data_IF_931438189760
#
_entry.id   IF_931438189760
#
_cell.length_a   1.000
_cell.length_b   1.000
_cell.length_c   1.000
_cell.angle_alpha   90.00
_cell.angle_beta   90.00
_cell.angle_gamma   90.00
#
_symmetry.space_group_name_H-M   'P 1'
#
loop_
_entity.id
_entity.type
_entity.pdbx_description
1 polymer ?
#
# COMPACT_ATOMS: atom_id res chain seq x y z
N UNK A 1 -22.17 -14.34 18.65
CA UNK A 1 -22.00 -14.96 17.40
C UNK A 1 -23.22 -14.51 16.63
N UNK A 2 -24.48 -14.50 17.36
CA UNK A 2 -25.84 -14.51 16.20
C UNK A 2 -25.89 -13.08 15.83
N UNK A 3 -25.73 -12.02 16.47
CA UNK A 3 -26.37 -10.44 16.50
C UNK A 3 -24.56 -10.25 15.65
N UNK A 4 -23.73 -10.82 15.49
CA UNK A 4 -22.94 -10.07 14.47
C UNK A 4 -23.41 -11.19 13.09
N UNK A 5 -24.07 -12.35 13.12
CA UNK A 5 -24.32 -12.59 11.85
C UNK A 5 -25.82 -11.82 11.03
N UNK A 6 -26.54 -11.12 12.03
CA UNK A 6 -27.80 -10.55 11.56
C UNK A 6 -27.47 -9.28 10.99
N UNK A 7 -26.12 -8.57 12.05
CA UNK A 7 -25.55 -7.66 11.18
C UNK A 7 -24.97 -7.64 9.96
N UNK A 8 -24.04 -8.32 10.00
CA UNK A 8 -23.58 -8.94 8.49
C UNK A 8 -24.81 -9.01 7.33
N UNK A 9 -25.59 -9.59 7.34
CA UNK A 9 -26.96 -10.25 6.46
C UNK A 9 -27.56 -8.65 6.31
N UNK A 10 -27.76 -7.74 6.95
CA UNK A 10 -28.55 -6.35 6.76
C UNK A 10 -27.83 -6.15 5.88
N UNK A 11 -26.32 -6.02 5.52
CA UNK A 11 -25.71 -5.20 4.66
C UNK A 11 -25.08 -6.30 3.09
N UNK A 12 -25.87 -7.16 3.24
CA UNK A 12 -25.91 -7.77 2.00
C UNK A 12 -24.26 -8.68 1.54
N UNK A 13 -23.69 -9.00 2.43
CA UNK A 13 -22.26 -9.69 3.05
C UNK A 13 -22.97 -10.81 3.04
N UNK A 14 -22.87 -11.54 1.91
CA UNK A 14 -22.98 -13.09 1.82
C UNK A 14 -21.68 -13.94 2.65
N UNK A 15 -21.92 -14.97 4.09
CA UNK A 15 -20.59 -15.36 4.61
C UNK A 15 -20.36 -16.54 4.15
N UNK A 16 -21.23 -16.97 2.53
CA UNK A 16 -20.83 -18.43 2.10
C UNK A 16 -19.11 -18.73 1.77
N UNK A 17 -18.51 -17.43 1.49
CA UNK A 17 -17.01 -17.94 1.09
C UNK A 17 -16.26 -18.09 2.03
N UNK A 18 -16.32 -18.27 3.50
CA UNK A 18 -15.84 -18.35 4.67
C UNK A 18 -15.22 -19.71 5.23
N UNK A 19 -16.08 -20.78 4.38
CA UNK A 19 -15.97 -21.93 4.53
C UNK A 19 -14.77 -22.63 3.76
N UNK A 20 -13.85 -23.23 4.58
CA UNK A 20 -12.42 -24.18 4.30
C UNK A 20 -12.82 -24.96 3.27
N UNK A 21 -11.95 -25.19 2.34
CA UNK A 21 -11.58 -26.72 1.89
C UNK A 21 -10.95 -27.23 2.68
N UNK A 22 -10.92 -28.70 2.46
CA UNK A 22 -10.67 -29.63 3.69
C UNK A 22 -8.64 -29.47 3.75
N UNK A 23 -8.70 -29.65 5.10
CA UNK A 23 -7.56 -29.32 5.43
C UNK A 23 -6.40 -30.18 5.00
N UNK A 24 -5.17 -29.47 4.35
CA UNK A 24 -3.89 -29.81 4.01
C UNK A 24 -3.05 -29.97 5.27
N UNK A 25 -2.99 -30.94 5.26
CA UNK A 25 -1.35 -31.52 6.97
C UNK A 25 -0.36 -30.83 6.35
N UNK A 26 -0.37 -30.04 7.43
CA UNK A 26 1.11 -29.47 7.81
C UNK A 26 2.09 -30.36 7.95
N UNK A 27 3.18 -30.65 7.50
CA UNK A 27 4.12 -32.02 7.91
C UNK A 27 4.87 -31.27 7.31
N UNK A 28 5.99 -31.21 8.84
CA UNK A 28 7.40 -31.39 8.86
C UNK A 28 7.82 -29.43 9.07
N UNK A 29 8.76 -28.96 9.67
CA UNK A 29 9.75 -28.05 9.99
C UNK A 29 10.57 -28.64 9.27
N UNK A 30 11.60 -28.10 8.89
CA UNK A 30 12.85 -27.85 8.55
C UNK A 30 14.22 -28.08 9.38
N UNK A 31 14.90 -28.73 9.48
CA UNK A 31 15.74 -28.44 10.55
C UNK A 31 16.57 -27.27 10.65
N UNK A 32 17.03 -26.99 11.90
CA UNK A 32 17.88 -25.79 11.81
C UNK A 32 19.60 -26.20 11.64
N UNK A 33 20.12 -25.35 10.52
CA UNK A 33 21.72 -25.83 10.74
C UNK A 33 22.36 -25.17 11.27
N UNK A 34 22.54 -25.15 12.47
CA UNK A 34 23.82 -24.74 13.44
C UNK A 34 25.02 -24.46 12.93
N UNK A 35 25.61 -23.07 12.31
CA UNK A 35 26.84 -23.10 11.99
C UNK A 35 27.63 -22.53 12.57
N UNK A 36 28.62 -23.01 13.62
CA UNK A 36 29.67 -22.50 14.54
C UNK A 36 30.51 -21.24 14.27
N UNK A 37 30.37 -19.99 14.61
CA UNK A 37 32.03 -19.18 14.27
C UNK A 37 33.03 -19.41 14.45
N UNK A 38 34.06 -18.79 14.23
CA UNK A 38 35.42 -18.94 14.08
C UNK A 38 35.88 -19.21 15.61
N UNK A 39 35.04 -18.76 16.65
CA UNK A 39 35.62 -18.73 17.67
C UNK A 39 34.65 -19.80 18.90
N UNK A 40 33.83 -21.06 18.09
CA UNK A 40 32.86 -22.20 18.91
C UNK A 40 31.64 -21.17 19.43
N UNK A 41 31.60 -20.04 18.95
CA UNK A 41 29.70 -19.81 20.20
C UNK A 41 29.25 -20.05 18.81
N UNK A 42 27.77 -20.38 19.56
CA UNK A 42 26.53 -20.76 18.72
C UNK A 42 25.96 -19.51 18.38
N UNK A 43 25.86 -18.35 17.27
CA UNK A 43 25.12 -17.22 17.18
C UNK A 43 24.14 -18.17 17.08
N UNK A 44 23.27 -17.95 17.41
CA UNK A 44 21.63 -18.10 17.27
C UNK A 44 21.12 -16.96 16.33
N UNK A 45 21.35 -17.03 15.26
CA UNK A 45 20.92 -16.33 13.98
C UNK A 45 19.01 -16.05 14.33
N UNK A 46 18.46 -15.41 15.35
CA UNK A 46 17.44 -15.28 14.99
C UNK A 46 17.17 -14.63 13.56
N UNK A 47 16.51 -15.38 12.77
CA UNK A 47 15.86 -15.17 10.99
C UNK A 47 14.98 -13.95 11.55
N UNK A 48 15.22 -12.98 10.84
CA UNK A 48 14.01 -11.95 11.08
C UNK A 48 12.40 -12.22 10.60
N UNK A 49 11.75 -12.05 11.64
CA UNK A 49 10.50 -12.37 11.39
C UNK A 49 10.18 -12.55 9.92
N UNK A 50 9.54 -13.82 9.75
CA UNK A 50 8.79 -13.78 8.16
C UNK A 50 8.03 -12.65 7.87
N UNK A 51 8.38 -11.37 6.73
CA UNK A 51 7.20 -10.18 6.59
C UNK A 51 5.81 -10.82 6.40
N UNK A 52 5.69 -11.69 5.91
CA UNK A 52 4.35 -12.37 5.01
C UNK A 52 4.04 -13.60 5.63
N UNK A 53 2.64 -14.18 5.93
CA UNK A 53 2.39 -15.24 5.77
C UNK A 53 2.84 -16.47 4.85
N UNK A 54 3.90 -17.65 5.77
CA UNK A 54 4.47 -18.37 5.02
C UNK A 54 4.11 -19.54 3.72
N UNK A 55 2.79 -19.36 3.00
CA UNK A 55 2.71 -19.74 1.82
C UNK A 55 2.29 -18.19 1.13
N UNK A 56 1.79 -17.45 1.37
CA UNK A 56 2.33 -15.75 0.61
C UNK A 56 3.55 -15.24 0.31
N UNK A 57 4.26 -14.98 1.13
CA UNK A 57 5.98 -15.21 1.02
C UNK A 57 6.73 -15.91 0.36
N UNK A 58 5.96 -16.75 0.54
CA UNK A 58 7.12 -18.06 -0.49
C UNK A 58 6.33 -18.46 -1.94
N UNK A 59 5.65 -17.50 -2.02
CA UNK A 59 4.81 -17.62 -3.42
C UNK A 59 5.56 -16.29 -3.93
N UNK A 60 5.49 -14.51 -3.43
CA UNK A 60 6.53 -14.00 -4.02
C UNK A 60 7.64 -13.65 -3.45
N UNK A 61 8.63 -14.49 -2.92
CA UNK A 61 9.94 -14.87 -3.10
C UNK A 61 10.58 -15.91 -4.37
N UNK A 62 9.60 -16.67 -4.62
CA UNK A 62 9.26 -17.24 -6.10
C UNK A 62 9.46 -16.38 -7.49
N UNK A 63 8.60 -15.58 -7.26
CA UNK A 63 8.20 -14.62 -8.27
C UNK A 63 9.77 -13.73 -7.95
N UNK A 64 10.32 -13.46 -7.53
CA UNK A 64 11.64 -12.63 -7.16
C UNK A 64 12.52 -13.30 -7.78
N UNK A 65 12.99 -14.46 -7.31
CA UNK A 65 14.26 -15.10 -8.06
C UNK A 65 13.71 -15.72 -9.80
N UNK A 66 12.63 -16.11 -10.16
CA UNK A 66 12.57 -16.11 -11.02
C UNK A 66 12.33 -15.00 -12.13
N UNK A 67 12.04 -13.99 -11.44
CA UNK A 67 12.24 -12.59 -12.59
C UNK A 67 13.67 -11.81 -11.95
N UNK A 68 15.02 -12.91 -11.11
CA UNK A 68 15.47 -11.81 -10.94
C UNK A 68 15.50 -10.96 -10.16
N UNK A 69 14.50 -10.49 -9.60
CA UNK A 69 14.54 -8.67 -9.10
C UNK A 69 14.17 -8.67 -7.28
N UNK A 70 14.30 -8.00 -6.73
CA UNK A 70 14.38 -7.88 -5.30
C UNK A 70 12.96 -7.89 -4.89
N UNK A 71 13.35 -8.88 -3.80
CA UNK A 71 11.89 -9.44 -3.16
C UNK A 71 10.48 -7.88 -2.46
N UNK A 72 11.73 -7.25 -2.30
CA UNK A 72 10.78 -6.05 -1.88
C UNK A 72 10.20 -5.33 -2.90
N UNK A 73 10.38 -5.62 -4.21
CA UNK A 73 9.71 -4.66 -4.79
C UNK A 73 8.40 -5.44 -5.27
N UNK A 74 8.40 -7.02 -5.04
CA UNK A 74 6.94 -7.81 -4.71
C UNK A 74 6.51 -7.59 -3.92
N UNK A 75 6.93 -7.17 -2.89
CA UNK A 75 6.12 -6.84 -1.03
C UNK A 75 5.61 -5.63 -1.46
N UNK A 76 6.15 -4.66 -2.34
CA UNK A 76 5.67 -3.09 -2.01
C UNK A 76 4.51 -3.37 -3.09
N UNK A 77 4.50 -4.22 -4.14
CA UNK A 77 3.49 -3.84 -4.74
C UNK A 77 2.24 -4.65 -4.47
N UNK A 78 2.08 -5.36 -3.70
CA UNK A 78 1.30 -6.56 -2.83
C UNK A 78 0.51 -5.34 -1.68
N UNK A 79 1.76 -4.70 -1.32
CA UNK A 79 1.10 -4.19 -0.22
C UNK A 79 0.04 -2.81 -0.28
N UNK A 80 0.53 -2.29 -1.55
CA UNK A 80 -0.01 -1.32 -2.12
C UNK A 80 -1.90 -1.75 -2.69
N UNK A 81 -1.26 -2.87 -3.34
CA UNK A 81 -2.47 -3.32 -3.70
C UNK A 81 -3.73 -4.15 -2.85
N UNK A 82 -3.16 -4.71 -1.53
CA UNK A 82 -3.84 -5.13 -0.13
C UNK A 82 -4.23 -4.03 0.19
N UNK A 83 -3.74 -3.16 0.57
CA UNK A 83 -3.93 -1.23 1.30
C UNK A 83 -5.29 -0.73 0.70
N UNK A 84 -5.23 -0.98 -0.64
CA UNK A 84 -6.43 -0.16 -1.55
C UNK A 84 -7.76 -1.33 -1.68
N UNK A 85 -7.51 -2.06 -1.27
CA UNK A 85 -8.95 -3.74 -1.12
C UNK A 85 -9.47 -3.61 0.59
N UNK A 86 -8.46 -2.65 1.75
CA UNK A 86 -8.66 -2.63 3.15
C UNK A 86 -10.36 -1.60 2.88
N UNK A 87 -10.87 -1.95 3.68
CA UNK A 87 -12.69 -1.10 3.57
C UNK A 87 -11.75 0.78 4.77
N UNK A 88 -12.22 1.74 3.93
CA UNK A 88 -11.56 2.65 3.68
C UNK A 88 -11.67 3.41 5.02
N UNK A 89 -12.62 3.09 6.29
CA UNK A 89 -12.77 3.16 7.63
C UNK A 89 -12.23 2.26 8.87
N UNK A 90 -10.91 1.66 7.99
CA UNK A 90 -10.53 0.92 8.93
C UNK A 90 -8.97 2.11 9.49
N UNK A 91 -8.63 1.93 10.46
CA UNK A 91 -7.24 2.48 10.83
C UNK A 91 -6.91 1.90 12.17
N UNK A 92 -5.36 1.99 12.67
CA UNK A 92 -4.45 1.94 13.61
C UNK A 92 -5.23 3.31 14.35
N UNK A 93 -5.34 2.92 15.74
CA UNK A 93 -5.00 4.29 16.46
C UNK A 93 -4.03 3.93 17.60
N UNK A 94 -3.07 5.55 17.26
CA UNK A 94 -1.85 4.99 17.87
C UNK A 94 -2.11 5.77 19.33
N UNK A 95 -2.17 7.08 19.34
CA UNK A 95 -2.96 7.59 20.80
C UNK A 95 -4.25 7.69 21.44
N UNK A 96 -4.64 7.04 22.29
CA UNK A 96 -6.11 6.72 22.45
C UNK A 96 -6.52 8.63 22.91
N UNK A 97 -5.61 9.11 23.24
CA UNK A 97 -5.48 10.62 24.01
C UNK A 97 -5.74 11.53 23.37
N UNK A 98 -4.77 11.78 21.73
CA UNK A 98 -4.67 12.85 20.98
C UNK A 98 -5.59 11.80 19.94
N UNK A 99 -6.06 10.43 19.88
CA UNK A 99 -6.98 10.40 18.91
C UNK A 99 -6.35 10.12 17.46
N UNK A 100 -5.02 9.87 17.64
CA UNK A 100 -4.02 9.59 16.03
C UNK A 100 -4.20 8.18 15.62
N UNK A 101 -5.02 8.44 14.22
CA UNK A 101 -5.15 7.47 13.90
C UNK A 101 -5.05 7.06 12.21
N UNK A 102 -3.92 5.93 11.77
CA UNK A 102 -2.97 6.07 10.79
C UNK A 102 -4.24 5.05 9.84
N UNK A 103 -4.57 5.53 8.35
CA UNK A 103 -5.18 4.48 7.61
C UNK A 103 -3.90 3.50 6.70
N UNK A 104 -4.70 2.17 6.14
CA UNK A 104 -4.00 1.54 5.38
C UNK A 104 -3.74 2.67 3.81
N UNK A 105 -3.38 3.47 4.19
CA UNK A 105 -3.33 3.72 2.42
C UNK A 105 -1.15 3.67 2.55
N UNK A 106 -0.81 3.06 0.93
CA UNK A 106 0.47 3.70 0.86
C UNK A 106 0.98 3.42 -0.95
N UNK A 107 1.96 4.29 -0.89
CA UNK A 107 2.46 4.80 -2.33
C UNK A 107 3.84 3.95 -2.54
N UNK A 108 3.60 3.53 -3.95
CA UNK A 108 5.00 2.43 -4.15
C UNK A 108 5.48 2.82 -5.42
N UNK A 109 6.70 3.21 -5.47
CA UNK A 109 7.19 3.54 -6.80
C UNK A 109 8.68 2.26 -7.04
N UNK A 110 8.44 1.89 -8.20
CA UNK A 110 9.73 0.87 -8.93
C UNK A 110 10.18 1.92 -9.53
N UNK A 111 11.87 1.90 -9.46
CA UNK A 111 12.66 3.13 -10.09
C UNK A 111 13.66 1.77 -11.05
N UNK A 112 14.00 2.20 -12.06
CA UNK A 112 14.41 1.52 -13.00
C UNK A 112 14.79 1.92 -14.51
N UNK A 113 15.55 1.14 -15.18
CA UNK A 113 16.04 1.64 -16.35
C UNK A 113 14.56 0.67 -17.72
N UNK A 114 14.69 1.13 -18.48
CA UNK A 114 13.85 0.99 -19.47
C UNK A 114 13.84 -1.31 -19.75
N UNK A 115 12.96 -1.96 -19.81
CA UNK A 115 13.18 -3.25 -19.69
C UNK A 115 13.74 -3.88 -18.49
N UNK A 116 13.71 -3.13 -17.09
CA UNK A 116 13.99 -3.69 -16.37
C UNK A 116 13.14 -4.31 -15.01
N UNK A 117 11.84 -4.61 -16.03
CA UNK A 117 10.68 -5.23 -15.81
C UNK A 117 9.80 -4.87 -14.72
N UNK A 118 10.00 -3.55 -13.97
CA UNK A 118 9.02 -2.74 -13.66
C UNK A 118 7.20 -2.88 -13.70
N UNK A 119 7.12 -2.54 -15.31
CA UNK A 119 5.65 -2.81 -15.31
C UNK A 119 5.27 -4.47 -15.33
N UNK A 120 5.94 -5.59 -14.60
CA UNK A 120 5.93 -6.81 -15.00
C UNK A 120 5.71 -7.42 -13.93
N UNK A 121 6.12 -6.71 -12.77
CA UNK A 121 6.13 -7.05 -11.25
C UNK A 121 4.57 -6.69 -10.70
N UNK A 122 4.31 -5.11 -11.71
CA UNK A 122 2.74 -4.00 -11.18
C UNK A 122 2.38 -5.52 -11.54
N UNK A 123 1.98 -5.94 -12.93
CA UNK A 123 1.49 -6.35 -13.54
C UNK A 123 0.79 -7.73 -12.91
N UNK A 124 1.73 -8.77 -12.70
CA UNK A 124 1.98 -9.85 -12.33
C UNK A 124 1.09 -10.28 -10.40
N UNK A 125 1.01 -9.11 -9.82
CA UNK A 125 0.22 -8.90 -8.52
C UNK A 125 -1.42 -7.94 -8.66
N UNK A 126 -1.44 -7.18 -9.95
CA UNK A 126 -2.04 -6.56 -10.41
C UNK A 126 -3.36 -7.17 -10.94
N UNK A 127 -3.26 -8.44 -11.69
CA UNK A 127 -3.57 -9.30 -12.64
C UNK A 127 -4.91 -10.16 -11.89
N UNK A 128 -4.75 -10.49 -10.80
CA UNK A 128 -5.95 -11.24 -10.27
C UNK A 128 -6.88 -9.87 -9.59
N UNK A 129 -6.58 -8.81 -9.16
CA UNK A 129 -6.83 -7.71 -9.02
C UNK A 129 -7.52 -7.00 -9.83
N UNK A 130 -7.46 -6.99 -10.94
CA UNK A 130 -8.09 -6.73 -12.23
C UNK A 130 -9.25 -7.51 -12.48
N UNK A 131 -9.00 -9.09 -12.45
CA UNK A 131 -10.21 -9.93 -12.86
C UNK A 131 -11.53 -9.60 -11.82
N UNK A 132 -11.10 -9.44 -10.49
CA UNK A 132 -12.17 -9.17 -9.60
C UNK A 132 -13.17 -7.65 -9.91
N UNK A 133 -12.21 -6.43 -10.49
CA UNK A 133 -12.53 -5.38 -11.09
C UNK A 133 -14.03 -5.74 -12.36
N UNK A 134 -12.95 -6.43 -13.39
CA UNK A 134 -14.29 -7.42 -14.12
C UNK A 134 -15.34 -8.00 -13.91
N UNK A 135 -15.84 -8.49 -12.79
CA UNK A 135 -16.61 -9.43 -12.24
C UNK A 135 -17.66 -8.08 -11.84
N UNK A 136 -17.21 -7.02 -11.29
CA UNK A 136 -17.67 -5.75 -10.56
C UNK A 136 -18.22 -5.20 -11.46
N UNK A 137 -17.61 -4.94 -12.96
CA UNK A 137 -17.83 -4.49 -13.79
C UNK A 137 -19.05 -5.44 -14.67
N UNK A 138 -19.07 -6.51 -14.93
CA UNK A 138 -20.18 -7.13 -15.08
C UNK A 138 -21.50 -7.20 -14.46
N UNK A 139 -21.33 -7.15 -13.16
CA UNK A 139 -22.48 -6.86 -12.09
C UNK A 139 -22.95 -6.01 -12.46
N UNK A 140 -22.35 -4.96 -12.41
CA UNK A 140 -22.81 -3.16 -13.00
C UNK A 140 -23.94 -3.37 -14.41
N UNK A 141 -23.20 -3.82 -15.11
CA UNK A 141 -23.65 -3.98 -16.55
C UNK A 141 -25.18 -4.81 -16.27
N UNK A 142 -25.39 -5.45 -15.54
CA UNK A 142 -26.43 -6.67 -15.21
C UNK A 142 -27.33 -5.84 -14.58
N UNK A 143 -27.06 -5.11 -13.51
CA UNK A 143 -27.71 -4.15 -12.74
C UNK A 143 -28.36 -3.25 -13.59
N UNK A 144 -28.06 -2.05 -14.67
CA UNK A 144 -27.58 -1.30 -15.12
C UNK A 144 -29.10 -1.43 -16.58
N UNK A 145 -29.22 -3.22 -16.84
CA UNK A 145 -29.59 -3.31 -17.70
C UNK A 145 -31.53 -3.48 -17.15
N UNK A 146 -30.86 -4.16 -15.78
CA UNK A 146 -32.88 -4.42 -15.02
C UNK A 146 -32.77 -3.09 -14.50
N UNK A 147 -31.81 -1.61 -14.50
CA UNK A 147 -32.65 -0.46 -14.03
C UNK A 147 -33.13 -0.07 -15.27
N UNK A 148 -32.73 -0.23 -16.53
CA UNK A 148 -33.22 0.62 -16.99
C UNK A 148 -35.07 -0.26 -17.93
N UNK A 149 -34.65 -1.39 -17.40
CA UNK A 149 -35.76 -2.19 -17.70
C UNK A 149 -37.00 -1.91 -16.86
N UNK A 150 -36.70 -1.63 -15.44
CA UNK A 150 -37.84 -1.40 -14.43
C UNK A 150 -37.82 0.47 -14.61
N UNK A 151 -37.06 1.28 -15.09
CA UNK A 151 -37.65 2.83 -15.32
C UNK A 151 -38.33 2.65 -16.34
N UNK A 152 -38.32 1.99 -17.66
CA UNK A 152 -39.54 1.71 -18.84
C UNK A 152 -40.60 1.55 -18.15
N UNK A 153 -40.74 0.58 -17.26
CA UNK A 153 -41.90 0.44 -16.48
C UNK A 153 -42.53 1.39 -15.83
N UNK A 154 -42.12 1.59 -15.02
CA UNK A 154 -42.27 3.01 -14.24
C UNK A 154 -43.03 4.06 -14.65
N UNK A 155 -42.34 4.12 -16.25
CA UNK A 155 -42.60 5.43 -17.08
C UNK A 155 -44.02 5.43 -17.66
N UNK A 156 -43.95 3.69 -17.76
CA UNK A 156 -45.55 2.88 -18.50
C UNK A 156 -46.46 3.42 -17.60
N UNK A 157 -46.72 3.39 -16.34
CA UNK A 157 -47.29 2.67 -15.37
C UNK A 157 -48.06 4.22 -14.78
N UNK A 158 -47.93 5.93 -16.20
CA UNK A 158 -48.45 6.96 -15.83
C UNK A 158 -49.48 6.92 -13.93
N UNK A 159 -49.20 7.04 -13.12
CA UNK A 159 -49.95 7.19 -11.93
C UNK A 159 -49.89 6.34 -11.01
N UNK A 160 -48.92 5.26 -10.89
CA UNK A 160 -48.79 4.33 -9.80
C UNK A 160 -47.77 5.05 -8.58
N UNK A 161 -48.35 5.22 -7.50
CA UNK A 161 -47.35 5.93 -6.20
C UNK A 161 -46.07 5.04 -5.74
N UNK A 162 -45.50 6.02 -6.00
CA UNK A 162 -44.37 4.94 -5.95
C UNK A 162 -42.25 5.49 -6.50
N UNK A 163 -41.64 5.54 -6.10
CA UNK A 163 -40.21 6.20 -6.45
C UNK A 163 -39.69 5.57 -7.13
N UNK A 164 -39.05 6.59 -8.58
CA UNK A 164 -38.42 5.95 -9.74
C UNK A 164 -37.17 4.90 -9.03
N UNK A 165 -37.29 4.31 -9.69
CA UNK A 165 -35.85 2.73 -9.47
C UNK A 165 -34.87 3.73 -9.51
N UNK A 166 -33.89 3.17 -8.31
CA UNK A 166 -32.65 3.63 -8.44
C UNK A 166 -31.24 3.76 -9.13
N UNK A 167 -30.93 4.41 -9.69
CA UNK A 167 -29.54 4.24 -10.51
C UNK A 167 -28.42 3.66 -10.28
N UNK A 168 -27.91 2.25 -10.64
CA UNK A 168 -26.72 1.54 -9.97
C UNK A 168 -25.74 2.23 -10.17
N UNK A 169 -24.93 2.16 -9.14
CA UNK A 169 -23.32 2.94 -8.88
C UNK A 169 -22.08 2.03 -9.33
N UNK A 170 -21.57 2.30 -10.49
CA UNK A 170 -20.26 1.28 -10.73
C UNK A 170 -19.44 1.17 -9.65
N UNK A 171 -18.88 0.33 -9.40
CA UNK A 171 -17.54 -0.03 -8.58
C UNK A 171 -16.50 -0.12 -9.17
N UNK A 172 -15.92 0.54 -8.23
CA UNK A 172 -13.94 0.82 -9.38
C UNK A 172 -13.21 0.38 -8.12
N UNK A 173 -12.51 -0.35 -8.15
CA UNK A 173 -11.20 -0.84 -7.75
C UNK A 173 -10.09 -0.04 -7.67
N UNK A 174 -9.84 0.03 -9.39
CA UNK A 174 -8.24 1.06 -9.66
C UNK A 174 -8.81 2.23 -10.76
N UNK A 175 -7.57 2.71 -11.49
CA UNK A 175 -7.65 3.86 -12.26
C UNK A 175 -5.97 4.16 -12.64
N UNK A 176 -6.10 4.33 -13.81
CA UNK A 176 -4.57 4.77 -14.55
C UNK A 176 -4.86 6.26 -14.28
N UNK A 177 -6.37 7.02 -14.05
CA UNK A 177 -6.10 8.33 -14.36
C UNK A 177 -6.12 9.07 -12.83
N UNK A 178 -4.64 9.60 -13.29
CA UNK A 178 -3.89 10.89 -11.59
C UNK A 178 -4.36 12.08 -11.87
N UNK A 179 -5.52 12.08 -12.51
CA UNK A 179 -6.40 13.76 -11.83
C UNK A 179 -7.43 13.46 -10.68
N UNK A 180 -6.76 14.50 -9.48
CA UNK A 180 -7.07 14.28 -8.32
C UNK A 180 -8.68 14.47 -8.27
N UNK A 181 -9.43 15.52 -9.38
CA UNK A 181 -10.86 15.78 -9.88
C UNK A 181 -11.36 14.12 -10.00
N UNK A 182 -10.69 12.95 -10.84
CA UNK A 182 -11.12 12.46 -11.08
C UNK A 182 -11.46 11.07 -10.29
N UNK A 183 -10.35 11.43 -9.09
CA UNK A 183 -9.98 10.04 -8.11
C UNK A 183 -11.08 10.41 -7.02
N UNK A 184 -11.54 12.33 -6.79
CA UNK A 184 -12.54 12.51 -5.70
C UNK A 184 -13.87 12.03 -6.31
N UNK A 185 -14.12 12.36 -7.93
CA UNK A 185 -15.59 11.46 -8.31
C UNK A 185 -15.59 10.58 -8.05
N UNK A 186 -14.66 9.47 -8.14
CA UNK A 186 -14.87 7.64 -7.59
C UNK A 186 -14.68 7.65 -6.09
N UNK A 187 -14.18 8.46 -5.03
CA UNK A 187 -14.47 8.00 -4.11
C UNK A 187 -15.91 8.61 -3.67
N UNK A 188 -16.52 9.91 -4.08
CA UNK A 188 -17.33 10.43 -3.30
C UNK A 188 -18.78 9.13 -4.06
N UNK A 189 -18.38 8.25 -5.03
CA UNK A 189 -19.01 7.72 -5.33
C UNK A 189 -19.34 6.00 -4.75
N UNK A 190 -18.43 6.18 -3.85
CA UNK A 190 -17.89 4.67 -3.37
C UNK A 190 -17.01 4.77 -1.79
N UNK A 191 -18.16 5.93 -1.04
CA UNK A 191 -16.66 6.32 0.15
C UNK A 191 -16.61 5.34 1.18
N UNK A 192 -16.89 4.21 1.09
CA UNK A 192 -16.59 2.75 2.45
C UNK A 192 -15.67 1.86 1.44
N UNK A 193 -14.91 2.13 0.40
CA UNK A 193 -14.06 1.70 -0.52
C UNK A 193 -12.79 2.04 -0.80
N UNK A 194 -11.61 1.20 -0.95
CA UNK A 194 -10.00 2.31 -1.13
C UNK A 194 -9.99 2.25 -2.65
N UNK A 195 -9.16 2.26 -3.26
CA UNK A 195 -9.18 2.98 -4.64
C UNK A 195 -7.61 2.26 -4.87
N UNK A 196 -7.24 1.57 -5.69
CA UNK A 196 -5.66 1.81 -6.67
C UNK A 196 -5.90 2.60 -7.65
N UNK A 197 -4.33 3.40 -7.94
CA UNK A 197 -4.15 4.25 -8.76
C UNK A 197 -2.60 3.50 -9.00
N UNK A 198 -3.01 2.80 -10.07
CA UNK A 198 -2.01 1.85 -10.91
C UNK A 198 -1.21 2.83 -12.22
N UNK A 199 -0.24 3.02 -11.89
CA UNK A 199 0.65 4.01 -13.11
C UNK A 199 1.55 3.14 -14.09
N UNK A 200 2.03 3.29 -15.39
CA UNK A 200 2.74 2.33 -15.80
C UNK A 200 4.08 3.65 -16.10
N UNK A 201 3.55 5.01 -15.83
CA UNK A 201 4.57 5.99 -15.68
C UNK A 201 4.22 6.72 -14.56
N UNK A 202 5.00 6.86 -13.16
CA UNK A 202 4.98 7.56 -11.89
C UNK A 202 5.23 9.07 -12.32
N UNK A 203 6.14 8.88 -13.61
CA UNK A 203 6.86 10.60 -13.84
C UNK A 203 5.49 11.92 -14.25
N UNK A 204 4.46 10.86 -15.03
CA UNK A 204 3.34 11.94 -15.26
C UNK A 204 2.63 12.28 -13.90
N UNK A 205 2.49 11.59 -13.28
CA UNK A 205 1.97 11.85 -12.01
C UNK A 205 2.34 12.93 -10.95
N UNK A 206 3.96 12.82 -11.05
CA UNK A 206 4.67 13.27 -10.42
C UNK A 206 5.17 14.86 -10.98
N UNK A 207 5.27 14.93 -12.51
CA UNK A 207 5.21 16.42 -13.33
C UNK A 207 3.78 17.14 -12.75
N UNK A 208 2.88 16.12 -12.76
CA UNK A 208 1.69 16.88 -12.76
C UNK A 208 1.38 17.87 -11.30
N UNK A 209 2.37 17.39 -10.09
CA UNK A 209 2.32 18.27 -8.61
C UNK A 209 3.18 18.80 -8.22
N UNK A 210 4.67 18.96 -9.59
CA UNK A 210 5.91 19.60 -9.02
C UNK A 210 5.78 20.85 -9.14
N UNK A 211 4.40 21.84 -9.79
CA UNK A 211 4.58 23.39 -9.76
C UNK A 211 4.33 24.01 -8.36
N UNK A 212 5.33 25.11 -8.40
CA UNK A 212 4.70 25.81 -6.92
C UNK A 212 3.54 26.71 -7.32
N UNK A 213 3.02 27.37 -8.37
CA UNK A 213 1.89 28.31 -8.72
C UNK A 213 0.86 27.55 -8.95
N UNK A 214 -0.89 28.20 -8.99
CA UNK A 214 -2.01 28.21 -9.15
C UNK A 214 -2.16 26.53 -8.66
N UNK A 215 -2.77 25.97 -9.95
CA UNK A 215 -4.16 24.66 -10.03
C UNK A 215 -2.96 23.46 -9.27
N UNK A 216 -1.94 23.57 -9.87
CA UNK A 216 -1.23 21.98 -9.55
C UNK A 216 -0.23 22.23 -8.11
N UNK A 217 -0.44 23.48 -7.57
CA UNK A 217 -0.02 23.88 -5.76
C UNK A 217 -1.52 23.06 -5.04
N UNK A 218 -2.61 23.19 -5.41
CA UNK A 218 -3.52 22.88 -5.37
C UNK A 218 -3.92 21.53 -4.81
N UNK A 219 -3.30 20.55 -6.55
CA UNK A 219 -3.52 19.19 -6.39
C UNK A 219 -2.49 18.68 -5.75
N UNK A 220 -1.37 19.49 -5.48
CA UNK A 220 -0.70 18.50 -4.66
C UNK A 220 -0.75 18.78 -3.04
N UNK A 221 -1.54 19.70 -2.27
CA UNK A 221 -2.32 19.57 -1.33
C UNK A 221 -3.39 18.77 -1.29
N UNK A 222 -4.01 18.58 -2.56
CA UNK A 222 -5.25 17.38 -2.02
C UNK A 222 -4.72 15.98 -2.04
N UNK A 223 -3.68 15.57 -2.92
CA UNK A 223 -2.74 14.66 -2.92
C UNK A 223 -1.91 14.49 -1.38
N UNK A 224 -1.67 15.17 -0.86
CA UNK A 224 -1.16 15.20 0.53
C UNK A 224 -2.34 14.81 1.44
N UNK A 225 -3.45 15.70 1.36
CA UNK A 225 -4.42 15.41 2.48
C UNK A 225 -5.16 13.71 1.81
N UNK A 226 -5.47 13.63 0.69
CA UNK A 226 -5.64 11.93 0.27
C UNK A 226 -4.70 10.97 0.73
N UNK A 227 -3.45 11.03 0.89
CA UNK A 227 -2.72 10.26 1.41
C UNK A 227 -2.72 10.41 2.91
N UNK A 228 -2.96 11.49 3.69
CA UNK A 228 -3.23 11.49 4.87
C UNK A 228 -4.82 10.98 5.44
N UNK A 229 -5.24 10.23 4.47
CA UNK A 229 -6.64 9.96 4.54
C UNK A 229 -8.07 11.08 5.25
N UNK A 230 -7.02 12.25 4.58
CA UNK A 230 -7.96 13.25 4.72
C UNK A 230 -9.09 13.74 3.67
N UNK A 231 -10.17 14.35 4.02
CA UNK A 231 -11.20 14.68 3.13
C UNK A 231 -10.21 15.99 2.89
N UNK A 232 -10.42 16.09 1.30
CA UNK A 232 -9.31 17.69 1.21
C UNK A 232 -10.08 18.85 0.97
N UNK A 233 -8.87 19.44 1.92
CA UNK A 233 -9.78 20.79 2.35
C UNK A 233 -9.93 22.20 1.36
N UNK A 234 -9.75 22.05 0.39
CA UNK A 234 -9.62 23.24 -0.64
C UNK A 234 -10.80 22.72 -1.68
N UNK A 235 -12.01 21.67 -1.70
CA UNK A 235 -13.03 21.34 -2.41
C UNK A 235 -13.78 21.45 -2.21
N UNK A 236 -14.75 21.92 -1.09
CA UNK A 236 -15.55 22.83 -0.35
C UNK A 236 -16.31 23.66 -0.90
N UNK A 237 -15.49 24.81 -1.12
CA UNK A 237 -16.01 26.26 -1.38
C UNK A 237 -16.48 26.49 -2.93
N UNK A 238 -15.75 26.12 -3.63
CA UNK A 238 -16.11 26.52 -4.93
C UNK A 238 -16.87 25.67 -5.90
N UNK A 239 -16.98 24.22 -5.69
CA UNK A 239 -18.08 22.93 -6.73
C UNK A 239 -19.03 22.82 -6.19
N UNK A 240 -19.12 22.71 -4.42
CA UNK A 240 -20.30 22.29 -4.17
C UNK A 240 -20.39 20.65 -3.62
N UNK A 241 -19.14 19.78 -3.50
CA UNK A 241 -18.75 18.85 -3.99
C UNK A 241 -19.03 18.25 -2.22
N UNK A 242 -19.50 17.06 -2.49
CA UNK A 242 -19.71 16.11 -0.89
C UNK A 242 -18.11 16.03 -0.45
N UNK A 243 -17.83 15.78 0.65
CA UNK A 243 -16.48 15.69 1.59
C UNK A 243 -16.81 14.18 1.47
N UNK A 244 -15.71 13.27 0.91
CA UNK A 244 -15.32 11.82 1.49
C UNK A 244 -14.74 11.67 2.75
N UNK A 245 -15.82 11.33 3.62
CA UNK A 245 -15.13 11.02 5.09
C UNK A 245 -14.05 10.34 5.42
N UNK A 246 -13.65 9.37 4.64
CA UNK A 246 -12.77 8.29 4.84
C UNK A 246 -11.97 8.22 3.53
N UNK A 247 -11.47 8.84 2.98
CA UNK A 247 -10.61 8.72 1.23
C UNK A 247 -9.78 7.54 1.85
N UNK A 248 -9.52 6.65 0.95
CA UNK A 248 -8.22 5.66 0.99
C UNK A 248 -7.93 5.58 -0.40
N UNK A 249 -6.95 6.05 -0.58
CA UNK A 249 -6.16 6.28 -1.89
C UNK A 249 -4.60 5.30 -1.90
N UNK A 250 -4.50 4.54 -2.06
CA UNK A 250 -2.98 3.88 -2.50
C UNK A 250 -2.53 3.84 -4.20
N UNK A 251 -0.95 4.53 -4.16
CA UNK A 251 -0.67 4.46 -5.78
C UNK A 251 0.37 3.00 -5.76
N UNK A 252 0.70 2.53 -6.87
CA UNK A 252 1.75 2.28 -7.28
C UNK A 252 1.87 2.41 -8.94
N UNK A 253 3.35 2.18 -9.17
CA UNK A 253 3.91 2.15 -10.36
C UNK A 253 5.02 2.23 -10.69
N UNK A 254 5.80 2.62 -11.62
CA UNK A 254 7.06 2.33 -12.63
C UNK A 254 7.86 3.89 -13.06
N UNK A 255 8.86 4.17 -12.11
CA UNK A 255 9.42 5.27 -13.31
C UNK A 255 11.04 5.04 -13.79
N UNK A 256 11.34 5.49 -14.82
CA UNK A 256 12.80 5.58 -15.35
C UNK A 256 13.42 6.00 -14.36
N UNK A 257 14.51 5.71 -14.09
CA UNK A 257 15.74 5.83 -13.39
C UNK A 257 16.31 7.48 -13.69
N UNK A 258 16.26 7.91 -15.10
CA UNK A 258 16.31 9.14 -15.93
C UNK A 258 15.44 10.50 -15.18
N UNK A 259 14.26 10.02 -15.38
CA UNK A 259 12.91 10.58 -15.10
C UNK A 259 13.44 10.98 -13.70
N UNK A 260 13.17 10.11 -12.75
CA UNK A 260 13.36 9.99 -11.50
C UNK A 260 14.25 11.21 -11.13
N UNK A 261 15.77 10.90 -11.63
CA UNK A 261 16.81 12.21 -11.29
C UNK A 261 16.36 13.21 -11.98
N UNK A 262 15.80 13.37 -13.22
CA UNK A 262 15.39 14.95 -13.78
C UNK A 262 14.45 15.67 -12.86
N UNK A 263 13.45 15.04 -12.55
CA UNK A 263 12.63 14.98 -11.69
C UNK A 263 12.90 15.45 -9.86
N UNK A 264 13.60 14.47 -9.76
CA UNK A 264 14.26 14.79 -8.31
C UNK A 264 15.32 16.36 -8.28
N UNK A 265 16.24 16.22 -9.53
CA UNK A 265 17.19 17.43 -9.24
C UNK A 265 16.25 18.87 -9.26
N UNK A 266 15.43 18.74 -10.32
CA UNK A 266 14.29 20.25 -9.94
C UNK A 266 13.39 20.14 -9.29
N UNK A 267 13.10 19.40 -7.96
CA UNK A 267 12.34 19.32 -6.92
C UNK A 267 12.55 20.74 -6.51
N UNK A 268 11.36 21.26 -5.94
CA UNK A 268 11.17 22.40 -5.10
C UNK A 268 11.23 21.91 -3.56
N UNK A 269 11.85 22.80 -2.37
CA UNK A 269 11.73 22.44 -0.77
C UNK A 269 10.05 22.02 -0.20
N UNK A 270 9.51 22.62 -1.25
CA UNK A 270 7.86 22.10 -0.86
C UNK A 270 7.57 20.73 -1.37
N UNK A 271 8.21 20.44 -2.63
CA UNK A 271 7.65 18.94 -3.18
C UNK A 271 8.48 17.85 -2.99
N UNK A 272 9.16 18.40 -1.25
CA UNK A 272 10.00 16.78 -0.93
C UNK A 272 9.36 16.03 -0.44
N UNK A 273 8.23 16.51 0.82
CA UNK A 273 7.07 15.65 1.53
C UNK A 273 6.57 14.53 0.51
N UNK A 274 6.15 15.16 -0.89
CA UNK A 274 5.57 14.36 -2.08
C UNK A 274 6.01 13.13 -1.67
N UNK A 275 7.57 13.25 -2.54
CA UNK A 275 7.99 12.35 -2.66
C UNK A 275 8.25 11.02 -1.74
N UNK A 276 8.29 11.71 -0.44
CA UNK A 276 8.71 11.11 0.82
C UNK A 276 7.47 10.42 1.28
N UNK A 277 6.04 10.59 0.92
CA UNK A 277 4.92 10.30 0.63
C UNK A 277 5.07 8.51 -0.22
N UNK A 278 5.67 8.64 -1.41
CA UNK A 278 6.22 7.26 -2.16
C UNK A 278 7.73 6.09 -0.88
N UNK A 279 7.03 4.78 -0.86
CA UNK A 279 8.28 4.14 -0.78
C UNK A 279 8.65 3.49 -2.01
N UNK A 280 10.15 3.64 -2.27
CA UNK A 280 10.86 3.19 -3.47
C UNK A 280 11.94 2.33 -3.43
N UNK A 281 11.58 1.53 -4.33
CA UNK A 281 12.19 0.22 -4.73
C UNK A 281 12.56 0.26 -6.28
N UNK A 282 14.24 -0.06 -6.25
CA UNK A 282 15.00 -0.03 -7.61
C UNK A 282 15.18 -1.12 -7.48
N UNK A 283 14.83 -1.58 -9.29
CA UNK A 283 14.80 -2.88 -9.78
C UNK A 283 15.79 -2.82 -10.57
N UNK A 284 17.10 -3.60 -10.96
CA UNK A 284 18.20 -3.11 -11.91
C UNK A 284 17.74 -3.89 -13.14
N UNK A 285 17.57 -5.23 -13.03
CA UNK A 285 17.03 -5.96 -14.34
C UNK A 285 16.47 -7.75 -13.78
N UNK A 286 15.63 -7.61 -14.44
CA UNK A 286 14.37 -8.42 -14.57
C UNK A 286 15.31 -9.32 -15.60
N UNK A 287 15.52 -10.64 -16.54
CA UNK A 287 15.79 -11.24 -17.20
C UNK A 287 13.71 -11.60 -18.01
N UNK A 288 13.60 -11.78 -19.50
CA UNK A 288 12.43 -11.98 -20.24
C UNK A 288 12.31 -13.33 -19.82
N UNK A 289 11.86 -13.61 -18.59
CA UNK A 289 11.33 -15.30 -18.07
C UNK A 289 9.57 -15.44 -18.41
N UNK A 290 9.29 -15.80 -19.33
CA UNK A 290 7.41 -16.18 -20.08
C UNK A 290 6.60 -16.47 -18.21
N UNK A 291 5.64 -15.43 -18.34
CA UNK A 291 5.20 -15.44 -16.98
C UNK A 291 4.32 -16.68 -16.79
N UNK A 292 4.48 -17.47 -16.60
CA UNK A 292 3.42 -18.65 -16.35
C UNK A 292 3.12 -18.78 -14.79
N UNK A 293 2.32 -17.70 -14.41
CA UNK A 293 1.78 -17.14 -12.85
C UNK A 293 1.23 -19.23 -12.57
N UNK A 294 1.92 -19.89 -11.99
CA UNK A 294 1.65 -21.48 -11.56
C UNK A 294 0.07 -20.66 -11.55
N UNK A 295 -0.54 -21.50 -11.58
CA UNK A 295 -1.86 -21.34 -11.57
C UNK A 295 -2.58 -21.38 -9.77
N UNK A 296 -2.15 -22.01 -9.20
CA UNK A 296 -2.47 -22.06 -7.48
C UNK A 296 -1.94 -20.47 -7.14
N UNK A 297 -0.77 -19.94 -7.35
CA UNK A 297 -0.44 -18.65 -6.81
C UNK A 297 -1.29 -17.28 -6.94
N UNK A 298 -2.06 -17.80 -8.70
CA UNK A 298 -3.16 -16.83 -8.80
C UNK A 298 -4.24 -17.14 -8.07
N UNK A 299 -4.78 -17.96 -7.82
CA UNK A 299 -5.80 -18.11 -7.46
C UNK A 299 -5.78 -18.07 -5.49
N UNK A 300 -4.27 -17.88 -4.89
CA UNK A 300 -3.95 -17.49 -3.60
C UNK A 300 -4.54 -16.19 -3.56
N UNK A 301 -3.95 -15.48 -4.55
CA UNK A 301 -3.78 -13.90 -4.89
C UNK A 301 -5.14 -13.21 -5.13
N UNK A 302 -5.98 -14.36 -5.54
CA UNK A 302 -7.14 -13.84 -5.62
C UNK A 302 -8.22 -13.77 -4.60
N UNK A 303 -8.15 -15.34 -3.96
CA UNK A 303 -8.88 -15.46 -3.02
C UNK A 303 -8.50 -14.87 -1.65
N UNK A 304 -7.06 -14.07 -1.40
CA UNK A 304 -6.60 -13.40 -0.41
C UNK A 304 -7.20 -12.08 -0.72
N UNK A 305 -7.51 -11.44 -1.49
CA UNK A 305 -7.82 -10.04 -2.32
C UNK A 305 -9.25 -9.94 -1.86
N UNK A 306 -9.73 -11.08 -2.31
CA UNK A 306 -11.79 -11.09 -2.34
C UNK A 306 -11.56 -11.13 -0.57
N UNK A 307 -10.95 -11.80 0.37
CA UNK A 307 -11.15 -11.52 1.39
C UNK A 307 -10.68 -10.22 2.02
N UNK A 308 -9.99 -9.85 1.46
CA UNK A 308 -9.87 -8.32 2.08
C UNK A 308 -10.57 -7.20 1.84
N UNK A 309 -11.61 -7.05 0.85
CA UNK A 309 -12.36 -6.55 0.24
C UNK A 309 -13.69 -7.12 0.91
N UNK A 310 -13.92 -8.48 1.32
CA UNK A 310 -15.01 -8.59 2.17
C UNK A 310 -15.06 -8.23 3.43
N UNK A 311 -13.38 -8.14 3.93
CA UNK A 311 -13.11 -7.65 5.57
C UNK A 311 -14.60 -6.41 5.90
N UNK A 312 -14.90 -6.82 7.14
CA UNK A 312 -15.45 -5.67 8.33
C UNK A 312 -14.55 -4.44 8.91
N UNK A 313 -14.95 -3.05 7.83
CA UNK A 313 -14.15 -2.06 8.58
C UNK A 313 -13.87 -2.29 9.90
N UNK A 314 -12.80 -1.81 10.61
CA UNK A 314 -12.61 -1.86 12.02
C UNK A 314 -11.24 -0.81 12.59
N UNK A 315 -11.50 0.31 13.33
CA UNK A 315 -10.31 0.54 13.73
C UNK A 315 -9.34 -0.41 14.94
N UNK A 316 -8.07 -0.31 14.72
CA UNK A 316 -7.64 -1.32 15.50
C UNK A 316 -6.79 -0.43 16.15
N UNK A 317 -6.19 -1.35 17.33
CA UNK A 317 -5.51 -0.79 18.82
C UNK A 317 -4.41 -1.42 18.84
N UNK A 318 -3.05 -0.81 19.27
CA UNK A 318 -1.85 -1.58 19.78
C UNK A 318 -2.07 -2.54 21.01
N UNK A 319 -1.74 -3.69 21.21
CA UNK A 319 -1.31 -4.08 21.97
C UNK A 319 -0.40 -3.04 23.24
N UNK A 320 0.06 -3.60 24.66
CA UNK A 320 1.16 -2.86 25.61
C UNK A 320 2.21 -2.93 25.01
N UNK A 321 2.46 -3.73 24.69
CA UNK A 321 3.57 -3.98 24.18
C UNK A 321 3.92 -2.95 22.89
N UNK A 322 3.02 -3.50 22.21
CA UNK A 322 3.12 -2.67 20.50
C UNK A 322 3.10 -0.88 20.84
N UNK A 323 2.56 -0.22 21.93
CA UNK A 323 2.11 0.83 22.28
C UNK A 323 3.95 1.33 22.96
N UNK A 324 4.54 0.51 23.71
CA UNK A 324 5.59 0.99 24.16
C UNK A 324 6.95 0.59 22.62
N UNK A 325 6.68 -0.27 22.23
CA UNK A 325 7.60 -0.36 20.71
C UNK A 325 7.31 0.84 19.40
N UNK A 326 6.25 1.25 19.59
CA UNK A 326 5.96 2.35 19.07
C UNK A 326 6.55 3.84 19.36
N UNK A 327 6.43 4.38 21.20
CA UNK A 327 6.80 5.03 20.96
C UNK A 327 8.36 5.59 21.14
N UNK A 328 9.22 4.13 21.57
CA UNK A 328 10.38 3.88 21.61
C UNK A 328 10.86 4.38 19.49
N UNK A 329 10.35 3.76 18.40
CA UNK A 329 10.21 3.77 17.42
C UNK A 329 9.83 5.09 16.83
N UNK A 330 8.87 5.99 17.62
CA UNK A 330 8.95 7.25 17.17
C UNK A 330 10.34 8.02 17.54
N UNK A 331 10.68 8.06 18.55
CA UNK A 331 11.79 9.11 19.33
C UNK A 331 13.18 8.55 18.47
N UNK A 332 13.22 7.13 18.18
CA UNK A 332 14.37 7.10 17.46
C UNK A 332 14.26 7.67 16.09
N UNK A 333 13.41 7.88 15.24
CA UNK A 333 12.84 8.53 13.93
C UNK A 333 13.13 9.91 14.51
N UNK A 334 12.54 10.31 14.78
CA UNK A 334 12.74 12.08 15.51
C UNK A 334 14.25 12.45 15.68
N UNK A 335 14.61 11.70 16.31
CA UNK A 335 16.25 11.69 17.11
C UNK A 335 17.15 11.71 15.70
N UNK A 336 17.00 10.35 14.56
CA UNK A 336 17.87 10.66 13.66
C UNK A 336 17.12 11.37 12.65
N UNK A 337 15.81 12.15 12.64
CA UNK A 337 15.41 13.24 11.79
C UNK A 337 16.39 14.42 11.87
N UNK A 338 16.28 14.91 13.41
CA UNK A 338 16.87 16.04 13.48
C UNK A 338 18.37 16.20 13.25
N UNK A 339 19.37 15.13 13.32
CA UNK A 339 20.40 15.25 13.31
C UNK A 339 20.83 14.90 11.38
N UNK A 340 19.78 14.99 10.68
CA UNK A 340 20.04 15.18 9.29
C UNK A 340 19.83 16.53 8.30
N UNK A 341 20.99 17.11 7.79
CA UNK A 341 21.35 18.13 7.39
C UNK A 341 20.22 18.24 5.73
N UNK A 342 19.87 17.12 5.02
CA UNK A 342 19.45 17.46 3.94
C UNK A 342 17.79 17.12 4.21
N UNK A 343 17.00 18.22 3.51
CA UNK A 343 15.43 18.04 3.97
C UNK A 343 15.03 16.69 2.86
N UNK A 344 15.32 16.46 2.51
CA UNK A 344 14.32 15.42 1.54
C UNK A 344 14.52 14.36 1.92
N UNK A 345 15.63 13.98 3.04
CA UNK A 345 15.75 12.87 3.40
C UNK A 345 15.23 12.92 4.40
N UNK A 346 15.45 13.72 5.65
CA UNK A 346 14.86 14.26 6.96
C UNK A 346 13.49 13.80 5.97
N UNK A 347 12.80 14.64 5.84
CA UNK A 347 11.46 14.11 5.20
C UNK A 347 10.73 12.93 5.01
N UNK A 348 11.37 12.07 4.12
CA UNK A 348 11.26 10.41 4.26
C UNK A 348 11.75 9.89 5.62
N UNK A 349 12.61 9.79 6.38
CA UNK A 349 13.00 9.33 7.93
C UNK A 349 11.39 9.65 8.68
N UNK A 350 10.78 10.99 9.14
CA UNK A 350 9.87 11.03 8.99
C UNK A 350 8.58 10.40 8.59
N UNK A 351 8.62 10.23 7.57
CA UNK A 351 7.86 9.23 6.68
C UNK A 351 7.62 8.11 6.62
N UNK A 352 8.91 7.77 7.41
CA UNK A 352 9.50 6.32 7.67
C UNK A 352 9.03 5.53 8.95
N UNK A 353 8.42 6.48 9.82
CA UNK A 353 8.40 6.57 10.91
C UNK A 353 6.47 5.58 11.02
N UNK A 354 5.51 6.66 10.11
CA UNK A 354 4.11 6.65 10.04
C UNK A 354 3.90 5.66 9.09
N UNK A 355 4.85 5.32 7.60
CA UNK A 355 4.74 4.50 7.03
C UNK A 355 4.97 2.75 7.61
N UNK A 356 5.86 2.45 9.03
CA UNK A 356 6.15 1.31 9.56
C UNK A 356 4.74 1.23 9.62
N UNK A 357 3.36 1.84 10.51
CA UNK A 357 2.23 1.45 11.00
C UNK A 357 1.28 1.21 10.17
N UNK A 358 1.03 1.93 8.87
CA UNK A 358 0.29 1.84 7.89
C UNK A 358 0.58 0.16 7.28
N UNK A 359 2.09 -0.40 7.24
CA UNK A 359 2.40 -1.34 6.77
C UNK A 359 2.13 -2.06 7.81
N UNK A 360 2.07 -2.32 8.91
CA UNK A 360 1.69 -3.42 9.76
C UNK A 360 -0.07 -3.32 9.69
N UNK A 361 -0.39 -2.53 9.18
CA UNK A 361 -1.77 -2.52 9.37
C UNK A 361 -2.35 -3.48 8.49
N UNK A 362 -1.64 -3.09 7.44
CA UNK A 362 -1.68 -4.32 5.52
C UNK A 362 -1.30 -5.70 6.23
N UNK A 363 -0.08 -5.73 7.10
CA UNK A 363 0.01 -7.46 7.15
C UNK A 363 -1.02 -7.43 8.50
N UNK A 364 -1.37 -7.07 9.03
CA UNK A 364 -2.46 -7.36 10.40
C UNK A 364 -3.87 -8.09 9.48
N UNK A 365 -4.10 -7.14 8.73
CA UNK A 365 -5.44 -7.53 7.37
C UNK A 365 -5.07 -8.44 6.42
N UNK A 366 -3.76 -8.89 6.25
CA UNK A 366 -3.01 -9.79 5.33
C UNK A 366 -3.14 -11.29 6.02
N UNK A 367 -2.17 -10.90 7.04
CA UNK A 367 -2.56 -12.58 7.57
C UNK A 367 -3.76 -13.10 7.88
N UNK A 368 -4.85 -12.52 8.15
CA UNK A 368 -6.80 -12.47 8.83
C UNK A 368 -6.70 -13.09 7.56
N UNK A 369 -6.91 -12.49 6.34
CA UNK A 369 -7.21 -12.91 5.08
C UNK A 369 -6.46 -13.93 4.68
N UNK A 370 -5.07 -14.42 4.54
CA UNK A 370 -4.56 -15.62 4.93
C UNK A 370 -4.94 -17.05 4.84
N UNK A 371 -5.33 -16.63 6.77
CA UNK A 371 -5.98 -17.65 7.62
C UNK A 371 -7.33 -18.02 7.37
N UNK A 372 -8.14 -16.83 6.34
CA UNK A 372 -9.66 -16.91 6.34
C UNK A 372 -10.53 -16.84 7.56
N UNK A 373 -10.09 -15.78 8.62
CA UNK A 373 -10.70 -14.91 9.57
C UNK A 373 -10.90 -13.73 9.62
N UNK A 374 -11.52 -13.53 10.34
CA UNK A 374 -12.32 -11.90 10.67
C UNK A 374 -10.40 -11.08 11.44
N UNK A 375 -10.30 -10.09 10.95
CA UNK A 375 -9.23 -9.33 11.77
C UNK A 375 -9.24 -9.26 13.65
N UNK A 376 -8.45 -9.46 13.91
CA UNK A 376 -8.66 -9.13 15.93
C UNK A 376 -8.60 -7.46 15.88
N UNK A 377 -9.44 -7.27 16.63
CA UNK A 377 -9.26 -5.85 16.52
C UNK A 377 -7.61 -4.88 17.24
N UNK A 378 -7.02 -5.80 17.92
CA UNK A 378 -5.55 -5.80 18.54
C UNK A 378 -4.87 -5.97 17.57
N UNK A 379 -4.14 -5.03 17.01
CA UNK A 379 -2.64 -5.28 16.33
C UNK A 379 -1.64 -5.49 17.29
N UNK A 380 -0.78 -7.00 17.07
CA UNK A 380 0.08 -7.11 18.21
C UNK A 380 1.04 -6.65 17.42
N UNK A 381 2.46 -6.28 18.74
CA UNK A 381 3.75 -5.88 18.55
C UNK A 381 4.51 -6.73 17.98
N UNK A 382 4.47 -7.77 17.88
CA UNK A 382 5.12 -8.78 16.54
C UNK A 382 4.44 -8.11 14.92
N UNK A 383 3.53 -7.78 14.75
CA UNK A 383 3.26 -7.04 13.58
C UNK A 383 3.64 -5.80 13.32
N UNK A 384 3.91 -4.98 14.42
CA UNK A 384 4.50 -3.87 14.29
C UNK A 384 5.49 -3.85 13.59
N UNK A 385 6.60 -4.83 14.55
CA UNK A 385 7.81 -4.95 14.32
C UNK A 385 8.20 -5.56 12.76
N UNK A 386 7.05 -6.46 12.44
CA UNK A 386 7.22 -6.35 10.66
C UNK A 386 7.12 -5.80 9.96
N UNK A 387 6.79 -4.37 10.52
CA UNK A 387 6.02 -3.12 9.91
C UNK A 387 7.54 -2.44 9.88
N UNK A 388 7.81 -1.86 10.71
CA UNK A 388 9.35 -1.31 11.02
C UNK A 388 10.39 -1.98 10.53
N UNK A 389 10.81 -3.21 10.25
CA UNK A 389 11.69 -3.84 9.56
C UNK A 389 11.51 -3.91 8.05
N UNK A 390 10.65 -3.50 7.61
CA UNK A 390 10.25 -3.59 6.16
C UNK A 390 10.54 -2.44 6.07
N UNK A 391 9.70 -1.20 6.35
CA UNK A 391 9.93 0.24 6.21
C UNK A 391 11.64 0.68 6.35
N UNK A 392 12.43 -0.13 7.13
CA UNK A 392 13.69 0.15 7.65
C UNK A 392 14.33 -0.28 6.21
N UNK A 393 13.49 -1.48 5.80
CA UNK A 393 14.38 -1.95 4.13
C UNK A 393 13.99 -0.84 3.16
N UNK A 394 12.72 -0.47 3.10
CA UNK A 394 12.20 0.36 1.76
C UNK A 394 12.74 2.05 2.02
N UNK A 395 13.32 2.38 3.25
CA UNK A 395 14.23 3.76 3.59
C UNK A 395 15.46 3.36 3.06
N UNK A 396 16.45 2.10 3.32
CA UNK A 396 17.22 1.75 2.56
C UNK A 396 17.59 1.82 0.92
N UNK A 397 16.45 1.21 0.40
CA UNK A 397 16.40 1.41 -0.76
C UNK A 397 16.00 2.72 -1.57
N UNK A 398 15.26 3.66 -0.42
CA UNK A 398 15.28 4.96 -0.96
C UNK A 398 16.70 5.65 -0.79
N UNK A 399 17.15 5.64 0.32
CA UNK A 399 18.39 6.24 0.25
C UNK A 399 19.70 5.47 -1.08
N UNK A 400 19.35 4.48 -1.11
CA UNK A 400 20.54 4.38 -2.00
C UNK A 400 20.30 4.90 -3.45
N UNK A 401 19.07 4.79 -4.05
CA UNK A 401 18.67 5.75 -5.22
C UNK A 401 19.41 6.93 -4.81
N UNK A 402 18.84 8.11 -3.76
CA UNK A 402 18.89 9.06 -3.78
C UNK A 402 20.40 9.85 -3.48
N UNK A 403 21.58 8.82 -3.48
CA UNK A 403 22.90 8.85 -2.98
C UNK A 403 23.61 8.49 -4.61
N UNK A 404 22.62 7.86 -5.67
CA UNK A 404 23.32 7.46 -6.96
C UNK A 404 22.97 8.87 -7.93
N UNK A 405 21.85 9.13 -7.55
CA UNK A 405 21.75 10.56 -8.16
C UNK A 405 22.52 11.87 -7.54
N UNK A 406 23.14 11.84 -5.83
CA UNK A 406 23.67 13.09 -5.91
C UNK A 406 24.81 12.42 -6.45
N UNK A 407 25.42 11.56 -6.50
CA UNK A 407 27.04 10.90 -6.99
C UNK A 407 26.91 11.68 -8.19
N UNK A 408 25.87 11.51 -9.25
CA UNK A 408 25.91 11.35 -10.67
C UNK A 408 25.72 13.13 -10.80
N UNK A 409 25.14 13.75 -9.99
CA UNK A 409 25.54 15.50 -10.67
C UNK A 409 26.05 16.53 -9.91
N UNK A 410 27.37 15.61 -9.38
CA UNK A 410 28.10 16.44 -9.19
C UNK A 410 28.57 17.68 -7.81
N UNK A 411 27.70 17.38 -7.42
CA UNK A 411 27.73 17.53 -6.05
C UNK A 411 28.17 16.82 -4.56
N UNK A 412 29.59 16.82 -5.15
CA UNK A 412 30.34 15.88 -4.37
C UNK A 412 30.78 15.76 -2.67
N UNK A 413 29.77 17.54 -2.54
CA UNK A 413 30.63 17.49 -1.05
C UNK A 413 29.45 16.56 0.11
N UNK A 414 28.28 16.81 -0.43
CA UNK A 414 26.98 15.45 0.11
C UNK A 414 27.32 13.76 -0.06
N UNK A 415 28.03 13.21 -0.88
CA UNK A 415 28.54 12.17 -0.93
C UNK A 415 29.57 11.68 -0.16
N UNK A 416 30.32 12.78 -0.09
CA UNK A 416 31.08 12.36 1.38
C UNK A 416 30.72 12.31 2.44
N UNK A 417 29.86 13.31 2.90
CA UNK A 417 29.06 12.83 4.41
C UNK A 417 28.06 11.73 4.33
N UNK A 418 27.05 11.36 3.61
CA UNK A 418 26.44 10.31 3.56
C UNK A 418 27.51 9.15 3.85
N UNK A 419 28.71 8.92 2.51
CA UNK A 419 28.99 7.74 2.86
C UNK A 419 30.46 7.33 3.67
N UNK A 420 30.43 8.70 4.44
CA UNK A 420 30.96 8.76 6.23
C UNK A 420 29.95 8.41 6.99
N UNK A 421 28.61 8.37 6.81
CA UNK A 421 27.39 7.81 7.87
C UNK A 421 27.19 6.36 7.30
N UNK A 422 27.16 5.95 6.00
CA UNK A 422 26.83 4.25 5.08
C UNK A 422 28.11 3.56 6.20
N UNK A 423 29.27 4.00 6.22
CA UNK A 423 30.39 3.47 6.52
C UNK A 423 30.18 3.25 8.33
N UNK A 424 29.93 4.39 9.08
CA UNK A 424 29.70 3.86 10.30
C UNK A 424 28.18 3.40 10.43
N UNK A 425 27.21 2.97 9.91
CA UNK A 425 26.39 2.33 10.57
C UNK A 425 26.16 0.75 9.74
N UNK A 426 27.29 0.54 8.31
CA UNK A 426 27.88 -0.86 8.57
C UNK A 426 28.96 -1.35 9.94
N UNK A 427 29.43 -0.10 10.33
CA UNK A 427 30.22 -0.72 11.88
C UNK A 427 29.24 -0.85 12.87
N UNK A 428 28.35 -0.68 13.00
CA UNK A 428 26.71 -0.39 13.96
C UNK A 428 26.18 -1.81 13.77
N UNK A 429 25.97 -2.50 12.72
CA UNK A 429 25.48 -3.54 12.31
C UNK A 429 26.44 -5.12 11.99
N UNK A 430 28.04 -4.65 12.08
CA UNK A 430 28.22 -6.20 12.29
C UNK A 430 29.25 -6.02 13.84
N UNK A 431 28.13 -5.43 15.02
CA UNK A 431 29.08 -5.65 15.52
C UNK A 431 27.63 -6.13 16.72
#
# INVERSE_FOLDING_TARGET
MSDLKRSLSQHGIEISGWLLPPSVSLGDSLPESDVPDANGRLQVQVSPPALLPNTLGAVLRQFAERAGAPAEAYYLVLLCVAASLIPSRTSVLLDPSDKISVPPILWGGLVGDVGSGKSRIISTLTRPFKEIQAEHYARYQQQLKNYEAALQAYERRRMVAGDPPERPTPVELYTSDCAVDVVEQILVRQPDRGLLIDLDDLAIFLRSTADRQGERRINRSRWLDLYEGLAPRNGLGVTGRIPVPHPSVSVVGGIQHSDFQTLWSKRTRHGERLWACFAWVKVLHAPDTQDDLVYNSRTLLYTVYRRLQASPPMQHVLDEEGQQLWISWSDEIVGSSLGEGEPGIRELLLETGERAVRIALVLHRLDAACAGVIPSKILPANTLARGMEFARRLQKQAETIFFEIWSSSGQQDYGRQCSRRMVSLRDLFDR
#
